data_IF_093706151149
#
_entry.id   IF_093706151149
#
_cell.length_a   1.000
_cell.length_b   1.000
_cell.length_c   1.000
_cell.angle_alpha   90.00
_cell.angle_beta   90.00
_cell.angle_gamma   90.00
#
_symmetry.space_group_name_H-M   'P 1'
#
loop_
_entity.id
_entity.type
_entity.pdbx_description
1 polymer ?
#
# COMPACT_ATOMS: atom_id res chain seq x y z
N UNK A 1 -47.11 -4.46 -21.68
CA UNK A 1 -45.99 -4.02 -22.19
C UNK A 1 -45.26 -3.42 -21.45
N UNK A 2 -44.12 -4.34 -20.85
CA UNK A 2 -42.90 -4.76 -20.46
C UNK A 2 -41.89 -3.46 -20.79
N UNK A 3 -41.72 -2.77 -20.29
CA UNK A 3 -40.51 -2.02 -19.85
C UNK A 3 -39.60 -2.74 -18.92
N UNK A 4 -38.17 -2.13 -19.88
CA UNK A 4 -36.91 -3.23 -19.10
C UNK A 4 -36.47 -2.43 -17.95
N UNK A 5 -36.21 -3.31 -16.93
CA UNK A 5 -35.06 -3.30 -15.62
C UNK A 5 -33.37 -2.68 -16.43
N UNK A 6 -33.71 -1.52 -15.59
CA UNK A 6 -32.04 -0.94 -15.65
C UNK A 6 -31.47 -1.19 -14.58
N UNK A 7 -30.87 -2.37 -14.67
CA UNK A 7 -29.86 -2.75 -13.59
C UNK A 7 -28.12 -2.42 -14.27
N UNK A 8 -27.92 -1.24 -13.41
CA UNK A 8 -26.57 -1.15 -13.61
C UNK A 8 -25.98 0.38 -13.59
N UNK A 9 -25.94 1.03 -12.33
CA UNK A 9 -24.54 1.79 -12.29
C UNK A 9 -24.63 1.94 -10.63
N UNK A 10 -23.98 1.89 -9.83
CA UNK A 10 -23.86 2.47 -8.51
C UNK A 10 -23.35 1.56 -7.33
N UNK A 11 -22.30 0.44 -7.44
CA UNK A 11 -21.73 0.01 -6.85
C UNK A 11 -19.97 -0.31 -6.73
N UNK A 12 -19.20 1.02 -7.47
CA UNK A 12 -17.82 0.69 -7.24
C UNK A 12 -17.01 1.86 -6.78
N UNK A 13 -18.28 2.67 -6.68
CA UNK A 13 -17.56 4.45 -6.03
C UNK A 13 -16.79 4.24 -4.58
N UNK A 14 -17.54 3.79 -3.42
CA UNK A 14 -16.91 4.13 -2.57
C UNK A 14 -15.97 3.62 -1.89
N UNK A 15 -15.35 2.13 -2.55
CA UNK A 15 -14.13 1.79 -1.79
C UNK A 15 -13.03 2.24 -2.50
N UNK A 16 -13.20 2.54 -3.50
CA UNK A 16 -12.01 3.36 -3.96
C UNK A 16 -11.59 4.41 -3.60
N UNK A 17 -12.26 5.25 -3.33
CA UNK A 17 -11.97 6.46 -2.73
C UNK A 17 -11.31 6.49 -1.67
N UNK A 18 -11.74 5.45 -0.32
CA UNK A 18 -11.12 5.46 0.65
C UNK A 18 -10.14 4.87 1.06
N UNK A 19 -9.46 4.09 -0.24
CA UNK A 19 -8.58 3.47 -0.44
C UNK A 19 -7.91 4.33 -1.26
N UNK A 20 -7.53 4.71 -1.96
CA UNK A 20 -6.66 5.91 -2.93
C UNK A 20 -6.47 7.52 -1.97
N UNK A 21 -7.17 7.70 -0.52
CA UNK A 21 -7.63 8.47 0.59
C UNK A 21 -6.50 8.20 1.84
N UNK A 22 -6.27 6.88 2.03
CA UNK A 22 -5.54 6.30 2.69
C UNK A 22 -4.15 6.52 2.53
N UNK A 23 -3.81 5.97 0.76
CA UNK A 23 -2.72 6.68 0.10
C UNK A 23 -1.98 8.30 -0.26
N UNK A 24 -2.99 8.69 -0.15
CA UNK A 24 -2.92 10.09 -0.46
C UNK A 24 -2.37 10.72 1.16
N UNK A 25 -2.50 10.58 2.41
CA UNK A 25 -1.86 11.05 3.74
C UNK A 25 -0.81 10.14 3.93
N UNK A 26 -0.24 9.42 3.30
CA UNK A 26 0.88 8.31 3.91
C UNK A 26 2.50 9.54 3.20
N UNK A 27 3.41 9.67 3.87
CA UNK A 27 4.83 10.25 3.42
C UNK A 27 5.16 8.92 2.29
N UNK A 28 6.16 9.99 1.44
CA UNK A 28 6.35 8.91 0.39
C UNK A 28 7.28 7.71 1.08
N UNK A 29 8.11 7.95 1.86
CA UNK A 29 8.84 6.88 2.59
C UNK A 29 7.96 5.16 2.87
N UNK A 30 6.65 5.89 3.25
CA UNK A 30 5.78 4.70 3.44
C UNK A 30 5.37 4.12 2.18
N UNK A 31 4.55 5.32 1.07
CA UNK A 31 4.47 4.74 -0.13
C UNK A 31 5.76 3.60 -0.69
N UNK A 32 6.65 4.10 -0.52
CA UNK A 32 7.98 3.43 -0.85
C UNK A 32 8.03 2.26 -0.58
N UNK A 33 7.28 2.10 1.10
CA UNK A 33 7.55 0.55 1.47
C UNK A 33 6.77 -0.32 0.59
N UNK A 34 5.52 0.34 0.72
CA UNK A 34 4.76 -0.38 0.27
C UNK A 34 4.97 -0.99 -1.24
N UNK A 35 5.32 -0.23 -2.05
CA UNK A 35 5.88 -0.46 -3.02
C UNK A 35 6.78 -1.36 -3.35
N UNK A 36 7.73 -1.62 -2.14
CA UNK A 36 9.00 -2.43 -2.15
C UNK A 36 8.49 -3.84 -1.51
N UNK A 37 7.20 -3.63 -0.68
CA UNK A 37 6.60 -5.01 -0.43
C UNK A 37 5.64 -5.87 -1.88
N UNK A 38 4.96 -4.75 -2.59
CA UNK A 38 4.52 -5.39 -3.51
C UNK A 38 5.68 -6.29 -4.60
N UNK A 39 6.46 -5.45 -4.48
CA UNK A 39 7.89 -6.40 -5.71
C UNK A 39 8.16 -7.55 -4.95
N UNK A 40 8.76 -8.10 -3.49
CA UNK A 40 9.20 -8.37 -3.01
C UNK A 40 8.30 -9.48 -2.05
N UNK A 41 7.21 -9.73 -1.88
CA UNK A 41 5.91 -10.32 -1.50
C UNK A 41 6.08 -10.43 0.13
N UNK A 42 5.70 -11.08 0.65
CA UNK A 42 5.63 -11.76 2.01
C UNK A 42 7.24 -11.68 2.15
N UNK A 43 8.03 -10.45 3.22
CA UNK A 43 9.25 -10.71 3.75
C UNK A 43 9.82 -9.70 4.55
N UNK A 44 10.39 -10.53 5.44
CA UNK A 44 11.75 -9.69 6.54
C UNK A 44 11.62 -8.57 6.45
N UNK A 45 11.73 -7.72 7.44
CA UNK A 45 11.88 -6.60 8.01
C UNK A 45 13.14 -5.53 6.71
N UNK A 46 14.62 -6.54 7.00
CA UNK A 46 16.07 -6.39 6.48
C UNK A 46 16.07 -6.70 4.67
N UNK A 47 15.10 -7.77 4.10
CA UNK A 47 14.48 -7.88 3.06
C UNK A 47 13.88 -6.40 2.13
N UNK A 48 12.80 -5.48 3.18
CA UNK A 48 12.17 -4.38 2.69
C UNK A 48 13.23 -3.37 2.69
N UNK A 49 14.17 -3.32 4.07
CA UNK A 49 15.39 -2.51 4.09
C UNK A 49 16.48 -2.26 2.95
N UNK A 50 16.28 -3.84 2.49
CA UNK A 50 17.35 -4.02 1.24
C UNK A 50 16.73 -3.48 -0.33
N UNK A 51 15.52 -3.54 -0.05
CA UNK A 51 15.29 -3.26 -1.16
C UNK A 51 14.62 -1.70 -1.69
N UNK A 52 14.47 -0.83 -0.40
CA UNK A 52 14.17 0.36 -0.58
C UNK A 52 16.01 0.83 -0.04
N UNK A 53 16.92 0.61 0.07
CA UNK A 53 17.71 1.21 0.13
C UNK A 53 18.28 0.92 -1.22
N UNK A 54 18.19 0.07 -2.10
CA UNK A 54 19.09 -0.34 -3.87
C UNK A 54 18.20 0.89 -4.50
N UNK A 55 16.61 0.93 -4.27
CA UNK A 55 16.03 2.00 -4.70
C UNK A 55 16.44 3.92 -4.59
N UNK A 56 16.63 4.03 -3.22
CA UNK A 56 17.57 5.47 -2.99
C UNK A 56 19.12 5.33 -3.26
N UNK A 57 19.64 4.08 -3.53
CA UNK A 57 21.17 4.25 -3.71
C UNK A 57 21.46 4.41 -2.31
N UNK A 58 21.31 4.29 -1.69
CA UNK A 58 21.72 4.36 0.12
C UNK A 58 21.51 3.42 1.28
N UNK A 59 21.88 3.47 2.27
CA UNK A 59 21.71 2.37 3.07
C UNK A 59 20.33 3.70 4.31
N UNK A 60 19.21 2.46 3.89
CA UNK A 60 18.02 3.44 5.03
C UNK A 60 18.21 2.92 6.64
N UNK A 61 18.24 4.08 7.86
CA UNK A 61 18.39 3.88 9.08
C UNK A 61 17.21 2.90 9.24
N UNK A 62 17.74 1.97 10.30
CA UNK A 62 16.80 0.78 11.34
C UNK A 62 15.50 1.92 11.45
N UNK A 63 15.70 3.08 12.70
CA UNK A 63 14.70 4.04 13.46
C UNK A 63 14.34 4.93 12.37
N UNK A 64 14.36 4.83 11.14
CA UNK A 64 13.43 5.52 10.01
C UNK A 64 12.50 4.01 9.35
N UNK A 65 12.72 3.06 9.07
CA UNK A 65 12.30 2.19 8.71
C UNK A 65 11.37 1.25 9.34
N UNK A 66 11.82 1.02 10.13
CA UNK A 66 10.49 0.31 11.69
C UNK A 66 9.47 0.93 12.48
N UNK A 67 9.73 2.07 12.64
CA UNK A 67 8.64 3.11 12.70
C UNK A 67 7.52 3.28 12.07
N UNK A 68 7.76 3.77 10.48
CA UNK A 68 7.05 3.59 9.36
C UNK A 68 6.17 2.10 8.89
N UNK A 69 7.27 1.20 8.93
CA UNK A 69 6.43 -0.01 9.21
C UNK A 69 5.19 -0.41 10.21
N UNK A 70 5.55 0.17 11.81
CA UNK A 70 4.74 -0.61 12.26
C UNK A 70 3.73 0.48 12.20
N UNK A 71 3.84 1.90 11.59
CA UNK A 71 2.60 2.89 11.23
C UNK A 71 1.51 2.14 10.25
N UNK A 72 2.24 1.98 8.92
CA UNK A 72 1.49 0.82 8.14
C UNK A 72 0.79 -0.26 8.08
N UNK A 73 1.18 -1.21 9.75
CA UNK A 73 0.36 -2.08 9.77
C UNK A 73 -0.90 -1.60 11.26
N UNK A 74 -0.41 -0.87 11.57
CA UNK A 74 -1.56 -0.32 12.46
C UNK A 74 -2.59 0.74 11.57
N UNK A 75 -2.45 1.20 10.33
CA UNK A 75 -3.06 1.87 9.18
C UNK A 75 -4.11 1.00 8.43
N UNK A 76 -3.45 -0.74 9.01
CA UNK A 76 -3.83 -2.10 8.58
C UNK A 76 -3.84 -2.30 7.38
N UNK A 77 -2.81 -1.05 6.17
CA UNK A 77 -1.91 -1.22 4.67
C UNK A 77 -1.20 -2.63 4.83
N UNK A 78 -0.47 -3.09 5.76
CA UNK A 78 0.73 -4.06 6.21
C UNK A 78 -0.33 -5.11 6.94
N UNK A 79 0.03 -6.38 6.88
CA UNK A 79 0.42 -7.27 7.89
C UNK A 79 1.69 -7.95 8.74
N UNK A 80 1.75 -7.66 9.79
CA UNK A 80 3.34 -8.00 10.42
C UNK A 80 2.52 -9.44 11.13
N UNK A 81 3.35 -10.49 10.74
CA UNK A 81 3.32 -11.59 11.68
C UNK A 81 4.94 -11.94 12.53
N UNK A 82 5.25 -12.27 13.46
CA UNK A 82 6.05 -12.87 14.24
C UNK A 82 6.30 -14.23 13.60
N UNK A 83 7.60 -13.99 13.59
CA UNK A 83 8.44 -15.87 12.91
C UNK A 83 8.75 -16.80 14.10
N UNK A 84 9.85 -15.98 15.05
CA UNK A 84 10.10 -16.79 15.92
C UNK A 84 10.71 -15.68 17.48
N UNK A 85 9.18 -14.66 17.55
CA UNK A 85 10.01 -13.79 18.58
C UNK A 85 11.29 -12.85 18.57
N UNK A 86 11.87 -12.96 17.37
CA UNK A 86 13.24 -11.78 16.90
C UNK A 86 12.66 -11.35 15.59
N UNK A 87 11.58 -12.16 14.68
CA UNK A 87 12.06 -11.51 13.34
C UNK A 87 10.39 -11.40 13.01
N UNK A 88 10.04 -10.08 12.20
CA UNK A 88 9.37 -10.06 11.66
C UNK A 88 8.57 -10.20 10.40
N UNK A 89 8.06 -10.81 9.37
CA UNK A 89 7.43 -10.98 8.42
C UNK A 89 6.41 -9.71 8.15
N UNK A 90 6.78 -8.87 7.29
CA UNK A 90 5.54 -7.84 6.56
C UNK A 90 4.96 -8.28 5.29
N UNK A 91 3.41 -8.26 4.92
CA UNK A 91 3.34 -8.31 3.63
C UNK A 91 2.18 -7.52 3.71
N UNK A 92 1.78 -7.05 2.02
CA UNK A 92 0.85 -6.57 2.17
C UNK A 92 -0.44 -7.09 2.49
N UNK A 93 -1.77 -6.28 3.12
CA UNK A 93 -3.17 -6.83 2.74
C UNK A 93 -3.87 -5.91 1.60
N UNK A 94 -4.83 -6.95 1.40
CA UNK A 94 -5.79 -6.44 0.55
C UNK A 94 -6.63 -5.27 0.27
N UNK A 95 -5.88 -4.43 1.48
CA UNK A 95 -6.55 -3.14 1.58
C UNK A 95 -5.17 -2.47 0.96
N UNK A 96 -4.20 -2.86 1.41
CA UNK A 96 -3.06 -2.36 1.14
C UNK A 96 -2.34 -2.38 -0.88
N UNK A 97 -2.86 -3.54 -1.24
CA UNK A 97 -3.15 -3.47 -2.78
C UNK A 97 -3.88 -2.96 -3.44
N UNK A 98 -4.98 -3.14 -2.56
CA UNK A 98 -6.40 -2.17 -3.01
C UNK A 98 -5.81 -0.22 -3.36
N UNK A 99 -4.96 -0.23 -2.34
CA UNK A 99 -5.10 1.30 -2.51
C UNK A 99 -4.02 2.16 -3.25
N UNK A 100 -2.60 0.92 -3.65
CA UNK A 100 -1.63 0.84 -4.68
C UNK A 100 -2.28 1.23 -5.93
N UNK A 101 -3.32 0.07 -5.79
CA UNK A 101 -3.49 -0.15 -7.42
C UNK A 101 -4.67 1.34 -7.75
N UNK A 102 -5.34 1.56 -6.79
CA UNK A 102 -6.16 3.12 -6.76
C UNK A 102 -5.20 4.31 -7.01
N UNK A 103 -4.07 4.41 -6.46
CA UNK A 103 -2.74 5.06 -6.58
C UNK A 103 -2.46 5.07 -7.85
N UNK A 104 -2.50 3.74 -8.56
CA UNK A 104 -1.77 4.12 -10.04
C UNK A 104 -3.02 4.35 -11.05
N UNK A 105 -4.17 3.98 -10.54
CA UNK A 105 -5.25 4.74 -11.23
C UNK A 105 -5.60 6.08 -11.28
N UNK A 106 -5.06 6.59 -10.07
CA UNK A 106 -5.18 7.89 -10.43
C UNK A 106 -4.31 9.09 -11.06
N UNK A 107 -2.87 8.15 -10.75
CA UNK A 107 -1.86 9.09 -11.71
C UNK A 107 -1.30 8.42 -13.11
N UNK A 108 -2.41 7.50 -13.64
CA UNK A 108 -2.53 7.07 -14.92
C UNK A 108 -3.59 7.61 -15.75
N UNK A 109 -5.01 8.37 -14.47
CA UNK A 109 -6.25 9.26 -15.37
C UNK A 109 -5.36 10.56 -15.00
N UNK A 110 -4.42 10.83 -15.25
CA UNK A 110 -3.46 11.73 -15.13
C UNK A 110 -4.34 13.11 -14.49
N UNK A 111 -3.87 12.92 -13.01
CA UNK A 111 -4.80 13.61 -12.07
C UNK A 111 -5.54 14.63 -12.80
N UNK A 112 -6.93 14.70 -12.36
CA UNK A 112 -7.32 15.51 -12.94
C UNK A 112 -7.37 16.95 -12.12
N UNK A 113 -7.41 18.03 -12.95
CA UNK A 113 -6.59 19.13 -12.56
C UNK A 113 -5.48 19.79 -12.22
N UNK A 114 -4.48 20.00 -13.17
CA UNK A 114 -4.41 21.56 -13.33
C UNK A 114 -3.83 22.31 -12.17
#
# INVERSE_FOLDING_TARGET
MTEPTDAGRGARTTLDESASDKLAHLTAFQRDLLHALDRCGPSKGLTVKRAVGEYYGEEVNHGRLYPNLDDLADAGLIAKREVDGRTNEYALTDAGEQALAAREAWTASGGASA
#
